data_IF_619651988031
#
_entry.id   IF_619651988031
#
_cell.length_a   1.000
_cell.length_b   1.000
_cell.length_c   1.000
_cell.angle_alpha   90.00
_cell.angle_beta   90.00
_cell.angle_gamma   90.00
#
_symmetry.space_group_name_H-M   'P 1'
#
loop_
_entity.id
_entity.type
_entity.pdbx_description
1 polymer ?
#
# COMPACT_ATOMS: atom_id res chain seq x y z
N UNK A 1 -27.74 -15.65 20.65
CA UNK A 1 -27.27 -15.01 19.29
C UNK A 1 -26.31 -15.13 18.67
N UNK A 2 -26.22 -15.55 17.52
CA UNK A 2 -24.93 -16.59 16.71
C UNK A 2 -24.11 -15.47 16.47
N UNK A 3 -22.49 -15.47 16.15
CA UNK A 3 -21.90 -14.28 15.48
C UNK A 3 -22.23 -13.90 14.00
N UNK A 4 -22.84 -12.96 13.35
CA UNK A 4 -22.51 -12.19 12.32
C UNK A 4 -21.18 -12.84 10.92
N UNK A 5 -21.60 -14.27 10.34
CA UNK A 5 -20.74 -14.13 9.68
C UNK A 5 -20.12 -13.02 8.77
N UNK A 6 -18.51 -13.22 9.43
CA UNK A 6 -17.99 -11.99 8.16
C UNK A 6 -17.93 -11.82 7.09
N UNK A 7 -18.01 -11.12 6.02
CA UNK A 7 -18.36 -11.38 4.65
C UNK A 7 -17.06 -10.89 4.11
N UNK A 8 -16.60 -11.95 3.48
CA UNK A 8 -15.08 -12.09 2.92
C UNK A 8 -15.04 -11.24 1.67
N UNK A 9 -16.01 -10.99 0.98
CA UNK A 9 -15.88 -10.03 0.02
C UNK A 9 -15.38 -8.37 -0.34
N UNK A 10 -14.26 -8.22 -0.88
CA UNK A 10 -13.15 -7.04 -0.90
C UNK A 10 -13.73 -5.81 -1.11
N UNK A 11 -13.52 -4.81 0.26
CA UNK A 11 -14.10 -3.57 -0.36
C UNK A 11 -13.95 -2.84 -1.54
N UNK A 12 -12.51 -3.31 -2.01
CA UNK A 12 -12.35 -2.24 -2.93
C UNK A 12 -11.78 -3.91 -4.39
N UNK A 13 -12.03 -3.07 -5.70
CA UNK A 13 -11.42 -4.19 -6.99
C UNK A 13 -10.24 -3.94 -6.44
N UNK A 14 -9.13 -5.31 -6.94
CA UNK A 14 -7.88 -5.23 -6.91
C UNK A 14 -8.06 -5.12 -8.06
N UNK A 15 -6.76 -4.79 -8.35
CA UNK A 15 -6.05 -3.96 -9.53
C UNK A 15 -4.76 -4.71 -10.07
N UNK A 16 -4.65 -4.98 -11.52
CA UNK A 16 -3.18 -5.42 -11.56
C UNK A 16 -2.19 -4.40 -11.77
N UNK A 17 -0.90 -4.93 -11.30
CA UNK A 17 0.33 -3.76 -11.45
C UNK A 17 0.10 -2.75 -12.33
N UNK A 18 -0.29 -2.88 -13.74
CA UNK A 18 -0.10 -2.37 -15.02
C UNK A 18 -1.48 -1.04 -14.64
N UNK A 19 -2.23 -1.43 -14.52
CA UNK A 19 -3.96 -0.62 -14.40
C UNK A 19 -3.27 0.16 -13.14
N UNK A 20 -2.97 -0.25 -12.11
CA UNK A 20 -2.58 0.79 -10.91
C UNK A 20 -1.93 1.81 -11.11
N UNK A 21 -0.77 1.51 -11.93
CA UNK A 21 0.67 2.72 -12.59
C UNK A 21 0.24 3.64 -13.60
N UNK A 22 -1.07 3.14 -14.49
CA UNK A 22 -1.99 3.64 -15.09
C UNK A 22 -2.78 4.92 -14.70
N UNK A 23 -3.67 4.44 -13.45
CA UNK A 23 -4.61 4.83 -12.88
C UNK A 23 -3.90 6.15 -11.78
N UNK A 24 -2.90 5.78 -11.13
CA UNK A 24 -1.94 6.08 -10.28
C UNK A 24 -2.00 7.66 -10.36
N UNK A 25 -1.39 8.52 -11.26
CA UNK A 25 -1.09 9.75 -11.79
C UNK A 25 -2.22 10.67 -11.45
N UNK A 26 -3.38 10.15 -11.83
CA UNK A 26 -5.22 11.00 -11.41
C UNK A 26 -5.08 10.97 -9.56
N UNK A 27 -4.66 9.95 -9.24
CA UNK A 27 -5.20 10.03 -7.84
C UNK A 27 -4.11 10.97 -7.32
N UNK A 28 -2.83 10.68 -7.87
CA UNK A 28 -1.61 11.64 -7.06
C UNK A 28 -1.98 13.18 -7.05
N UNK A 29 -2.24 13.73 -8.33
CA UNK A 29 -2.55 15.14 -9.16
C UNK A 29 -3.63 15.51 -7.78
N UNK A 30 -4.66 14.48 -7.62
CA UNK A 30 -6.11 15.00 -6.35
C UNK A 30 -5.56 15.49 -5.14
N UNK A 31 -4.09 14.67 -4.95
CA UNK A 31 -4.00 14.52 -3.19
C UNK A 31 -2.53 15.36 -2.73
N UNK A 32 -3.41 15.93 -2.03
CA UNK A 32 -2.01 17.12 -1.09
C UNK A 32 -1.75 16.79 0.31
N UNK A 33 -1.73 15.68 0.38
CA UNK A 33 -1.40 15.39 2.13
C UNK A 33 0.11 14.70 1.91
N UNK A 34 0.58 14.46 2.98
CA UNK A 34 1.90 14.37 3.87
C UNK A 34 2.21 13.07 3.60
N UNK A 35 1.37 12.34 3.59
CA UNK A 35 1.95 10.72 3.61
C UNK A 35 1.52 10.13 2.18
N UNK A 36 2.17 10.39 1.55
CA UNK A 36 1.78 9.94 -0.57
C UNK A 36 1.52 8.18 -0.07
N UNK A 37 3.01 7.32 0.35
CA UNK A 37 2.97 6.04 0.35
C UNK A 37 1.79 5.10 1.10
N UNK A 38 1.68 6.03 2.15
CA UNK A 38 0.21 5.51 3.20
C UNK A 38 -1.23 5.50 2.41
N UNK A 39 -1.85 6.64 1.75
CA UNK A 39 -2.68 7.07 0.92
C UNK A 39 -2.45 5.79 0.15
N UNK A 40 -1.55 6.28 -0.73
CA UNK A 40 -1.61 4.56 -2.15
C UNK A 40 -1.42 3.31 -1.51
N UNK A 41 -1.07 2.72 -0.76
CA UNK A 41 -1.45 1.21 -0.19
C UNK A 41 -3.09 1.19 -0.05
N UNK A 42 -3.69 2.63 1.09
CA UNK A 42 -4.73 2.69 1.28
C UNK A 42 -5.60 1.98 -0.01
N UNK A 43 -5.24 3.23 -0.81
CA UNK A 43 -5.92 3.26 -1.99
C UNK A 43 -6.33 1.97 -3.10
N UNK A 44 -5.08 1.64 -3.38
CA UNK A 44 -4.75 0.42 -3.83
C UNK A 44 -5.03 -1.03 -3.16
N UNK A 45 -4.65 -0.71 -2.09
CA UNK A 45 -4.95 -2.14 -1.39
C UNK A 45 -3.15 -2.88 -1.63
N UNK A 46 -2.40 -2.19 -1.75
CA UNK A 46 -1.17 -2.46 -2.10
C UNK A 46 -0.24 -2.12 -0.91
N UNK A 47 1.05 -3.08 -0.31
CA UNK A 47 1.99 -2.76 0.69
C UNK A 47 2.33 -1.51 0.48
N UNK A 48 2.82 -0.91 1.65
CA UNK A 48 3.89 -0.15 1.85
C UNK A 48 5.02 0.10 1.17
N UNK A 49 5.79 -1.06 0.75
CA UNK A 49 7.08 -1.18 -0.09
C UNK A 49 6.25 -1.56 -1.37
N UNK A 50 5.31 -2.28 -1.96
CA UNK A 50 4.96 -2.06 -3.19
C UNK A 50 4.32 -0.52 -3.87
N UNK A 51 3.80 0.22 -2.78
CA UNK A 51 3.57 1.54 -3.09
C UNK A 51 4.95 2.50 -3.31
N UNK A 52 5.78 2.29 -2.28
CA UNK A 52 7.50 2.85 -2.30
C UNK A 52 8.02 2.84 -3.86
N UNK A 53 7.86 1.60 -4.32
CA UNK A 53 8.30 1.21 -5.52
C UNK A 53 7.43 1.42 -6.39
N UNK A 54 6.17 1.60 -6.72
CA UNK A 54 5.41 2.05 -7.53
C UNK A 54 5.29 3.57 -7.89
N UNK A 55 5.09 4.25 -7.03
CA UNK A 55 5.67 5.52 -6.55
C UNK A 55 6.88 6.09 -7.52
N UNK A 56 7.96 5.28 -6.67
CA UNK A 56 9.34 5.90 -7.72
C UNK A 56 9.30 5.43 -8.86
N UNK A 57 8.72 4.52 -9.98
CA UNK A 57 8.17 4.15 -10.74
C UNK A 57 7.80 5.50 -11.82
N UNK A 58 6.70 6.17 -10.91
CA UNK A 58 5.87 7.14 -11.08
C UNK A 58 6.78 8.58 -11.65
N UNK A 59 8.25 8.44 -10.68
CA UNK A 59 9.26 9.79 -10.66
C UNK A 59 8.55 10.86 -10.11
N UNK A 60 7.58 10.17 -8.66
CA UNK A 60 6.75 11.15 -7.74
C UNK A 60 8.11 11.78 -6.97
N UNK A 61 8.44 12.81 -6.84
CA UNK A 61 9.73 12.97 -5.96
C UNK A 61 9.22 12.62 -4.22
N UNK A 62 9.48 11.58 -4.23
CA UNK A 62 9.58 11.37 -2.40
C UNK A 62 10.64 11.57 -2.05
N UNK A 63 10.15 12.12 -0.41
CA UNK A 63 11.70 13.04 0.58
C UNK A 63 12.06 11.24 0.37
N UNK A 64 14.08 11.54 0.10
CA UNK A 64 14.74 10.23 0.43
C UNK A 64 14.94 9.40 1.29
N UNK A 65 13.98 9.73 2.75
CA UNK A 65 13.68 8.92 3.93
C UNK A 65 12.61 7.32 4.04
N UNK A 66 12.19 6.98 2.76
CA UNK A 66 11.83 6.30 2.91
C UNK A 66 12.57 4.60 2.41
N UNK A 67 13.62 4.94 1.98
CA UNK A 67 14.30 3.59 0.99
C UNK A 67 14.94 2.73 2.00
N UNK A 68 15.06 3.33 3.49
CA UNK A 68 16.09 2.63 4.11
C UNK A 68 16.03 1.55 5.12
N UNK A 69 14.81 1.84 5.65
CA UNK A 69 14.73 1.13 7.17
C UNK A 69 13.58 -0.28 6.62
N UNK A 70 13.16 -0.30 5.94
CA UNK A 70 11.77 -1.16 5.12
C UNK A 70 12.21 -2.28 4.71
N UNK A 71 13.76 -2.53 4.12
CA UNK A 71 14.54 -4.09 4.02
C UNK A 71 14.40 -4.79 5.56
N UNK A 72 14.49 -3.90 6.17
CA UNK A 72 14.94 -4.95 7.69
C UNK A 72 13.87 -5.10 8.49
N UNK A 73 12.94 -5.00 8.88
CA UNK A 73 11.17 -5.30 9.33
C UNK A 73 10.60 -6.08 8.43
N UNK A 74 10.64 -6.66 7.46
CA UNK A 74 10.03 -7.68 6.70
C UNK A 74 10.62 -9.07 6.53
N UNK A 75 11.53 -9.09 7.25
CA UNK A 75 12.77 -10.45 6.67
C UNK A 75 12.36 -10.96 8.78
N UNK A 76 11.54 -9.79 9.56
CA UNK A 76 10.63 -10.39 10.60
C UNK A 76 8.84 -10.54 10.53
N UNK A 77 8.82 -10.25 9.99
CA UNK A 77 6.89 -10.48 9.69
C UNK A 77 6.79 -11.53 9.13
N UNK A 78 8.01 -12.69 8.90
CA UNK A 78 7.41 -14.26 9.03
C UNK A 78 7.46 -14.72 10.34
N UNK A 79 7.47 -14.01 11.52
CA UNK A 79 7.77 -14.72 12.36
C UNK A 79 6.98 -14.50 13.94
N UNK A 80 6.19 -13.97 13.92
CA UNK A 80 4.54 -13.40 14.57
C UNK A 80 3.34 -14.21 14.35
N UNK A 81 3.69 -15.67 14.43
CA UNK A 81 2.42 -16.55 14.65
C UNK A 81 2.25 -15.97 15.98
N UNK A 82 0.98 -16.34 16.25
CA UNK A 82 -0.09 -16.27 17.18
C UNK A 82 0.18 -15.99 18.55
N UNK A 83 -0.33 -14.74 18.98
CA UNK A 83 -0.92 -14.65 20.73
C UNK A 83 -2.24 -13.92 20.78
N UNK A 84 -2.78 -13.95 21.18
CA UNK A 84 -3.77 -15.20 22.37
C UNK A 84 -5.37 -15.36 22.07
#
# INVERSE_FOLDING_TARGET
>A
MAPKKKDNTPRRRRMDRKTRLQVAPACLATFTGKNVVRVYGRWFGVDQLTAAVELQMLDVALPPRHHRTTKSCYARQGASSRKA
#
